data_IF_011428290500
#
_entry.id   IF_011428290500
#
_cell.length_a   1.000
_cell.length_b   1.000
_cell.length_c   1.000
_cell.angle_alpha   90.00
_cell.angle_beta   90.00
_cell.angle_gamma   90.00
#
_symmetry.space_group_name_H-M   'P 1'
#
loop_
_entity.id
_entity.type
_entity.pdbx_description
1 polymer ?
#
# COMPACT_ATOMS: atom_id res chain seq x y z
N UNK A 1 7.87 -1.52 25.93
CA UNK A 1 9.07 -2.82 26.01
C UNK A 1 9.79 -2.53 24.44
N UNK A 2 9.14 -2.72 23.20
CA UNK A 2 9.17 -1.92 21.91
C UNK A 2 10.07 -0.57 21.84
N UNK A 3 9.36 -0.08 22.20
CA UNK A 3 10.21 1.98 22.34
C UNK A 3 11.42 1.76 22.55
N UNK A 4 11.51 1.05 24.31
CA UNK A 4 12.83 1.04 24.53
C UNK A 4 13.95 0.06 24.03
N UNK A 5 13.54 -1.07 23.12
CA UNK A 5 14.88 -1.91 22.67
C UNK A 5 15.30 -1.18 21.09
N UNK A 6 13.87 -0.46 20.37
CA UNK A 6 14.38 0.42 19.49
C UNK A 6 14.92 1.50 19.95
N UNK A 7 14.59 2.50 20.41
CA UNK A 7 15.49 3.44 20.86
C UNK A 7 16.81 3.48 21.66
N UNK A 8 17.54 2.03 22.37
CA UNK A 8 18.73 1.66 22.67
C UNK A 8 19.63 1.12 21.73
N UNK A 9 18.40 0.33 20.82
CA UNK A 9 19.35 -0.29 20.09
C UNK A 9 19.62 0.36 18.34
N UNK A 10 18.48 1.31 17.97
CA UNK A 10 18.52 2.22 16.91
C UNK A 10 19.03 3.24 16.99
N UNK A 11 17.80 4.15 17.08
CA UNK A 11 18.34 5.55 17.28
C UNK A 11 16.65 5.90 17.98
N UNK A 12 16.90 6.82 18.46
CA UNK A 12 15.64 7.54 19.58
C UNK A 12 14.70 8.07 18.75
N UNK A 13 14.78 8.67 17.95
CA UNK A 13 13.60 9.41 16.53
C UNK A 13 12.88 8.17 16.19
N UNK A 14 13.22 7.13 15.98
CA UNK A 14 12.96 5.69 15.42
C UNK A 14 11.45 5.28 16.70
N UNK A 15 12.61 5.37 17.65
CA UNK A 15 11.29 5.12 19.18
C UNK A 15 10.32 6.33 19.48
N UNK A 16 10.10 7.45 19.41
CA UNK A 16 9.19 8.33 19.33
C UNK A 16 8.22 8.08 18.03
N UNK A 17 9.11 7.63 16.71
CA UNK A 17 7.91 7.66 15.58
C UNK A 17 7.08 5.83 15.56
N UNK A 18 7.38 5.19 16.57
CA UNK A 18 6.81 3.83 16.47
C UNK A 18 5.99 4.48 17.84
N UNK A 19 6.23 4.87 18.96
CA UNK A 19 4.84 5.27 19.54
C UNK A 19 4.23 6.27 18.58
N UNK A 20 3.88 7.18 17.79
CA UNK A 20 3.17 8.01 17.16
C UNK A 20 2.53 7.00 16.42
N UNK A 21 2.93 5.83 15.43
CA UNK A 21 2.23 5.28 14.93
C UNK A 21 1.19 4.08 15.80
N UNK A 22 1.48 4.20 17.12
CA UNK A 22 0.86 3.12 18.35
C UNK A 22 -0.52 4.43 18.20
N UNK A 23 -0.05 4.98 18.76
CA UNK A 23 -1.11 5.99 19.32
C UNK A 23 -2.59 6.40 18.26
N UNK A 24 -1.99 6.64 16.72
CA UNK A 24 -2.13 6.65 15.42
C UNK A 24 -3.37 5.58 15.47
N UNK A 25 -3.08 4.16 15.49
CA UNK A 25 -3.77 2.93 15.29
C UNK A 25 -4.60 2.92 16.72
N UNK A 26 -4.53 3.15 17.32
CA UNK A 26 -5.31 3.22 18.57
C UNK A 26 -6.37 4.26 18.76
N UNK A 27 -6.20 5.22 18.45
CA UNK A 27 -6.83 6.69 18.35
C UNK A 27 -7.93 6.07 17.09
N UNK A 28 -7.11 5.70 15.59
CA UNK A 28 -8.49 5.30 14.52
C UNK A 28 -9.33 4.32 14.72
N UNK A 29 -8.50 2.99 15.65
CA UNK A 29 -9.39 1.73 15.69
C UNK A 29 -10.56 2.09 16.78
N UNK A 30 -10.24 3.44 17.71
CA UNK A 30 -11.53 3.44 18.39
C UNK A 30 -12.30 4.58 17.39
N UNK A 31 -11.93 5.32 16.93
CA UNK A 31 -13.53 6.29 16.35
C UNK A 31 -13.93 5.24 15.31
N UNK A 32 -13.52 4.36 14.80
CA UNK A 32 -13.60 3.35 13.70
C UNK A 32 -14.48 2.36 14.12
N UNK A 33 -14.57 2.17 15.42
CA UNK A 33 -15.19 1.32 16.03
C UNK A 33 -16.30 2.18 16.34
N UNK A 34 -16.35 3.25 16.80
CA UNK A 34 -17.47 4.38 16.87
C UNK A 34 -18.71 4.71 15.71
N UNK A 35 -18.22 4.12 14.75
CA UNK A 35 -18.41 4.31 13.51
C UNK A 35 -18.19 6.39 13.24
N UNK A 36 -17.59 6.79 13.99
CA UNK A 36 -17.16 8.30 13.67
C UNK A 36 -16.12 8.75 12.67
N UNK A 37 -16.56 7.70 10.76
CA UNK A 37 -15.50 8.59 9.77
C UNK A 37 -15.24 9.87 9.49
N UNK A 38 -16.11 10.99 9.99
CA UNK A 38 -16.14 12.32 9.83
C UNK A 38 -14.45 12.38 10.26
N UNK A 39 -15.01 12.10 11.76
CA UNK A 39 -14.11 12.00 12.53
C UNK A 39 -12.56 12.00 12.28
N UNK A 40 -12.05 10.60 11.90
CA UNK A 40 -11.11 9.86 11.19
C UNK A 40 -10.58 10.92 10.27
N UNK A 41 -11.59 11.47 9.36
CA UNK A 41 -11.08 11.84 7.85
C UNK A 41 -10.41 13.07 8.43
N UNK A 42 -11.23 13.73 9.55
CA UNK A 42 -10.42 15.42 10.32
C UNK A 42 -9.69 15.22 10.35
N UNK A 43 -9.02 13.91 11.85
CA UNK A 43 -7.68 13.69 12.26
C UNK A 43 -6.56 13.31 11.51
N UNK A 44 -6.99 12.47 10.34
CA UNK A 44 -6.03 11.79 9.10
C UNK A 44 -5.42 13.41 8.67
N UNK A 45 -6.74 14.51 8.20
CA UNK A 45 -5.95 15.84 7.60
C UNK A 45 -5.22 16.23 8.40
N UNK A 46 -5.71 16.58 10.01
CA UNK A 46 -4.67 17.27 10.81
C UNK A 46 -3.39 16.48 10.64
N UNK A 47 -3.55 15.32 10.80
CA UNK A 47 -1.82 14.88 11.09
C UNK A 47 -0.98 15.01 9.47
N UNK A 48 -1.69 14.72 8.41
CA UNK A 48 -1.16 15.16 6.98
C UNK A 48 -0.35 16.82 7.13
N UNK A 49 -1.07 17.57 7.57
CA UNK A 49 -0.80 18.59 7.51
C UNK A 49 -0.01 18.86 8.40
N UNK A 50 0.15 18.62 9.52
CA UNK A 50 1.28 18.87 11.08
C UNK A 50 2.11 17.94 10.09
N UNK A 51 2.35 16.62 9.83
CA UNK A 51 3.46 16.23 8.62
C UNK A 51 4.66 17.53 7.99
N UNK A 52 3.92 18.29 6.86
CA UNK A 52 4.10 18.93 6.54
C UNK A 52 4.73 20.20 6.95
N UNK A 53 4.03 20.66 8.11
CA UNK A 53 4.78 22.10 8.49
C UNK A 53 5.63 21.68 9.76
N UNK A 54 5.66 20.62 10.55
CA UNK A 54 6.27 20.06 11.51
C UNK A 54 8.05 19.42 10.91
N UNK A 55 7.30 18.53 10.02
CA UNK A 55 8.22 17.80 9.40
C UNK A 55 9.18 18.38 8.36
N UNK A 56 8.36 19.46 7.93
CA UNK A 56 9.87 20.45 7.44
C UNK A 56 10.32 21.01 7.76
N UNK A 57 9.22 22.20 9.11
CA UNK A 57 10.00 23.07 10.14
C UNK A 57 11.49 22.19 10.76
N UNK A 58 11.48 20.82 11.35
CA UNK A 58 12.52 20.08 11.82
C UNK A 58 13.53 20.16 10.40
N UNK A 59 13.03 19.91 9.72
CA UNK A 59 14.13 19.40 8.15
C UNK A 59 15.49 20.79 8.48
N UNK A 60 14.73 22.02 8.59
CA UNK A 60 15.50 22.36 8.65
C UNK A 60 16.49 23.01 9.72
N UNK A 61 16.34 22.59 11.16
CA UNK A 61 17.03 22.95 11.91
C UNK A 61 17.68 21.52 12.65
N UNK A 62 17.23 20.67 11.61
CA UNK A 62 17.87 19.06 12.30
C UNK A 62 18.21 17.54 11.17
N UNK A 63 17.87 18.16 9.94
CA UNK A 63 18.72 17.80 8.89
C UNK A 63 17.65 16.33 8.61
N UNK A 64 17.84 15.59 8.39
CA UNK A 64 17.55 14.42 7.85
C UNK A 64 16.33 13.18 8.78
N UNK A 65 17.33 13.98 9.99
CA UNK A 65 16.47 13.12 11.39
C UNK A 65 15.55 14.07 11.97
N UNK A 66 15.26 15.43 11.88
CA UNK A 66 14.20 16.39 11.58
C UNK A 66 12.83 15.92 11.19
N UNK A 67 13.05 15.36 9.98
CA UNK A 67 12.05 14.84 9.69
C UNK A 67 11.24 13.38 10.53
N UNK A 68 12.38 13.12 10.72
CA UNK A 68 11.31 11.89 11.51
C UNK A 68 10.75 11.96 12.94
N UNK A 69 11.61 12.98 13.66
CA UNK A 69 10.86 13.63 15.10
C UNK A 69 9.68 14.35 14.54
N UNK A 70 9.58 15.43 13.36
CA UNK A 70 8.38 15.83 12.55
C UNK A 70 7.08 15.15 12.34
N UNK A 71 7.20 13.81 11.96
CA UNK A 71 6.48 12.88 11.83
C UNK A 71 6.38 12.09 12.81
N UNK A 72 6.91 11.83 13.97
CA UNK A 72 6.02 11.48 15.27
C UNK A 72 5.75 12.66 15.79
N UNK A 73 5.90 13.62 15.68
CA UNK A 73 4.88 14.84 16.78
C UNK A 73 3.83 15.60 15.88
N UNK A 74 4.08 14.92 14.44
CA UNK A 74 2.42 14.93 13.72
C UNK A 74 0.58 14.38 14.17
N UNK A 75 1.61 13.11 15.13
CA UNK A 75 0.82 12.54 15.61
C UNK A 75 0.00 12.53 16.95
N UNK A 76 0.84 13.77 17.75
CA UNK A 76 0.46 14.46 19.33
C UNK A 76 -1.20 15.18 19.27
N UNK A 77 -1.89 14.89 18.03
CA UNK A 77 -3.32 15.74 18.73
C UNK A 77 -4.24 14.11 18.77
N UNK A 78 -3.41 13.54 18.07
CA UNK A 78 -4.05 12.25 18.06
C UNK A 78 -4.19 11.43 20.08
N UNK A 79 -3.48 12.25 20.69
CA UNK A 79 -3.39 11.89 22.37
C UNK A 79 -4.33 12.26 22.89
N UNK A 80 -5.24 12.91 22.79
CA UNK A 80 -6.33 14.49 22.92
C UNK A 80 -7.54 12.41 23.09
N UNK A 81 -8.04 11.98 21.98
CA UNK A 81 -8.71 10.83 21.96
C UNK A 81 -8.26 9.74 22.84
N UNK A 82 -6.40 9.79 22.93
CA UNK A 82 -6.47 8.53 24.26
C UNK A 82 -6.34 8.79 25.75
N UNK A 83 -6.93 9.78 25.97
CA UNK A 83 -6.77 10.50 27.01
C UNK A 83 -8.18 10.08 27.16
N UNK A 84 -9.44 10.86 26.36
CA UNK A 84 -10.88 10.24 26.39
C UNK A 84 -11.04 8.99 26.49
N UNK A 85 -10.67 8.11 25.94
CA UNK A 85 -10.45 6.38 26.11
C UNK A 85 -9.95 6.58 27.40
N UNK A 86 -8.78 6.36 27.98
CA UNK A 86 -8.37 6.14 29.16
C UNK A 86 -9.07 6.63 30.50
N UNK A 87 -9.94 7.61 30.19
CA UNK A 87 -10.24 8.45 31.13
C UNK A 87 -11.86 7.07 31.44
N UNK A 88 -11.94 6.42 31.10
CA UNK A 88 -13.10 5.37 31.06
C UNK A 88 -12.42 4.44 30.68
N UNK A 89 -11.96 3.24 31.45
CA UNK A 89 -11.50 1.69 31.13
C UNK A 89 -12.14 1.22 31.08
N UNK A 90 -13.18 0.45 30.26
CA UNK A 90 -13.72 -0.49 30.28
C UNK A 90 -13.21 -1.76 29.76
N UNK A 91 -12.16 -2.30 30.41
CA UNK A 91 -10.98 -3.11 30.15
C UNK A 91 -12.20 -4.60 30.39
N UNK A 92 -12.75 -4.78 29.49
CA UNK A 92 -13.18 -6.30 29.47
C UNK A 92 -12.52 -7.79 28.73
N UNK A 93 -11.48 -8.05 29.36
CA UNK A 93 -10.97 -8.83 28.95
C UNK A 93 -11.52 -10.39 28.80
N UNK A 94 -12.39 -10.42 28.63
CA UNK A 94 -13.51 -11.84 28.66
C UNK A 94 -14.01 -11.43 27.40
N UNK A 95 -14.11 -10.33 26.43
CA UNK A 95 -14.57 -9.96 25.28
C UNK A 95 -13.06 -10.23 24.18
N UNK A 96 -12.09 -10.39 24.85
CA UNK A 96 -10.90 -10.45 24.21
C UNK A 96 -10.72 -12.07 23.90
N UNK A 97 -10.87 -12.65 24.93
CA UNK A 97 -10.71 -14.03 25.10
C UNK A 97 -11.63 -15.07 24.42
N UNK A 98 -12.54 -14.42 24.33
CA UNK A 98 -13.82 -15.07 23.14
C UNK A 98 -13.86 -14.90 22.00
N UNK A 99 -13.43 -13.72 21.47
CA UNK A 99 -12.92 -12.90 20.06
C UNK A 99 -11.18 -13.57 19.69
N UNK A 100 -10.47 -14.41 21.03
CA UNK A 100 -8.99 -14.70 20.33
C UNK A 100 -8.64 -15.09 18.94
N UNK A 101 -9.27 -16.00 18.66
CA UNK A 101 -8.99 -16.74 17.58
C UNK A 101 -9.09 -15.63 15.87
N UNK A 102 -10.23 -14.51 15.81
CA UNK A 102 -10.29 -13.34 15.12
C UNK A 102 -9.01 -11.87 15.76
N UNK A 103 -8.81 -12.25 16.29
CA UNK A 103 -7.68 -11.05 17.05
C UNK A 103 -6.35 -11.54 16.57
N UNK A 104 -6.16 -12.78 16.91
CA UNK A 104 -4.64 -13.28 15.84
C UNK A 104 -4.84 -13.94 14.79
N UNK A 105 -5.38 -14.27 14.03
CA UNK A 105 -6.24 -13.94 12.79
C UNK A 105 -6.04 -12.80 12.13
N UNK A 106 -6.44 -11.56 12.62
CA UNK A 106 -6.35 -10.40 11.86
C UNK A 106 -4.80 -10.06 12.06
N UNK A 107 -4.08 -10.44 13.59
CA UNK A 107 -2.84 -9.84 13.44
C UNK A 107 -2.16 -10.38 12.35
N UNK A 108 -1.94 -11.94 12.27
CA UNK A 108 -1.40 -12.66 11.53
C UNK A 108 -1.37 -11.84 9.98
N UNK A 109 -2.53 -11.73 9.59
CA UNK A 109 -2.71 -10.96 8.09
C UNK A 109 -2.35 -9.74 8.33
N UNK A 110 -2.28 -8.77 9.06
CA UNK A 110 -1.91 -7.68 8.93
C UNK A 110 -0.01 -7.77 8.96
N UNK A 111 0.47 -8.61 9.69
CA UNK A 111 1.85 -8.82 9.35
C UNK A 111 2.18 -9.51 8.23
N UNK A 112 1.35 -10.43 7.38
CA UNK A 112 1.60 -10.66 6.07
C UNK A 112 1.75 -10.03 4.91
N UNK A 113 0.72 -8.85 5.19
CA UNK A 113 0.62 -8.17 4.71
C UNK A 113 1.63 -6.61 4.66
N UNK A 114 1.84 -6.39 5.66
CA UNK A 114 3.25 -5.21 5.91
C UNK A 114 4.38 -5.64 5.19
N UNK A 115 4.90 -7.07 6.27
CA UNK A 115 6.19 -7.57 5.00
C UNK A 115 5.84 -7.92 3.57
N UNK A 116 4.84 -8.10 3.32
CA UNK A 116 4.53 -8.05 1.46
C UNK A 116 5.02 -6.50 1.23
N UNK A 117 4.42 -5.53 1.80
CA UNK A 117 4.56 -4.25 1.17
C UNK A 117 6.06 -3.92 1.38
N UNK A 118 7.06 -4.55 1.82
CA UNK A 118 8.49 -3.89 2.24
C UNK A 118 9.66 -5.07 1.77
N UNK A 119 9.14 -6.71 1.09
CA UNK A 119 10.17 -7.50 0.58
C UNK A 119 10.94 -7.35 0.02
N UNK A 120 10.33 -6.74 -1.08
CA UNK A 120 10.65 -6.02 -2.44
C UNK A 120 12.26 -5.06 -1.98
N UNK A 121 11.71 -4.10 -0.95
CA UNK A 121 12.49 -3.36 -0.79
C UNK A 121 14.05 -4.07 0.11
N UNK A 122 13.77 -5.13 0.81
CA UNK A 122 14.70 -5.58 1.49
C UNK A 122 15.07 -6.49 0.55
N UNK A 123 15.06 -6.99 -0.71
CA UNK A 123 15.70 -7.95 -1.62
C UNK A 123 16.66 -7.14 -2.49
N UNK A 124 16.59 -5.83 -2.65
CA UNK A 124 16.56 -5.17 -3.68
C UNK A 124 17.78 -4.27 -2.91
N UNK A 125 18.26 -4.20 -1.29
CA UNK A 125 19.30 -3.08 -1.59
C UNK A 125 20.49 -4.17 -0.79
N UNK A 126 20.33 -5.70 -0.80
CA UNK A 126 21.63 -6.61 -0.79
C UNK A 126 22.11 -6.90 -2.37
N UNK A 127 21.35 -6.65 -3.60
CA UNK A 127 21.54 -7.12 -4.59
C UNK A 127 22.13 -6.19 -5.71
N UNK A 128 21.56 -4.57 -5.34
CA UNK A 128 21.80 -3.18 -6.16
C UNK A 128 22.01 -2.37 -5.84
N UNK A 129 22.16 -1.93 -4.36
CA UNK A 129 22.57 -1.00 -3.23
C UNK A 129 21.17 -0.25 -3.03
N UNK A 130 21.57 1.05 -2.42
CA UNK A 130 20.32 1.54 -2.13
C UNK A 130 20.26 2.75 -3.07
N UNK A 131 21.10 3.09 -4.18
CA UNK A 131 20.76 4.11 -5.14
C UNK A 131 19.64 2.95 -6.16
N UNK A 132 19.53 1.98 -6.50
CA UNK A 132 18.89 1.67 -7.33
C UNK A 132 17.28 1.32 -6.27
N UNK A 133 17.18 1.18 -4.69
CA UNK A 133 16.14 1.03 -4.06
C UNK A 133 15.73 2.63 -4.20
N UNK A 134 16.61 3.67 -4.35
CA UNK A 134 16.30 4.85 -4.37
C UNK A 134 14.90 5.16 -5.59
N UNK A 135 15.60 4.58 -6.55
CA UNK A 135 15.15 5.19 -7.84
C UNK A 135 13.89 4.57 -8.40
N UNK A 136 13.75 2.98 -7.70
CA UNK A 136 12.62 2.35 -7.51
C UNK A 136 11.53 2.79 -6.78
N UNK A 137 12.20 3.42 -5.34
CA UNK A 137 11.33 3.51 -4.62
C UNK A 137 10.35 5.10 -4.75
N UNK A 138 10.84 5.49 -5.92
CA UNK A 138 10.53 6.83 -6.99
C UNK A 138 9.65 6.64 -7.95
N UNK A 139 10.11 6.22 -8.55
CA UNK A 139 8.74 5.20 -9.71
C UNK A 139 7.75 4.35 -8.69
N UNK A 140 7.27 3.88 -7.86
CA UNK A 140 6.31 3.32 -7.26
C UNK A 140 5.56 4.05 -6.78
N UNK A 141 6.48 5.72 -6.17
CA UNK A 141 5.52 6.49 -5.53
C UNK A 141 4.61 7.21 -6.62
N UNK A 142 5.04 7.05 -7.83
CA UNK A 142 4.73 7.43 -9.08
C UNK A 142 3.75 7.10 -9.57
N UNK A 143 4.15 5.81 -9.83
CA UNK A 143 3.01 4.44 -9.88
C UNK A 143 1.79 4.49 -8.75
N UNK A 144 2.00 4.67 -7.81
CA UNK A 144 0.98 5.13 -6.60
C UNK A 144 -0.27 5.88 -6.89
N UNK A 145 0.24 7.39 -7.35
CA UNK A 145 -0.30 8.39 -8.16
C UNK A 145 -1.35 7.86 -9.04
N UNK A 146 -0.84 7.57 -9.86
CA UNK A 146 -1.00 6.88 -11.33
C UNK A 146 -2.35 5.89 -10.88
N UNK A 147 -2.24 5.13 -9.93
CA UNK A 147 -3.40 4.05 -9.89
C UNK A 147 -4.37 4.13 -8.60
N UNK A 148 -4.18 5.82 -8.22
CA UNK A 148 -5.47 6.61 -6.97
C UNK A 148 -6.57 6.05 -7.47
N UNK A 149 -7.16 6.15 -9.18
CA UNK A 149 -8.46 6.09 -9.40
C UNK A 149 -8.75 4.62 -9.60
N UNK A 150 -7.65 3.49 -9.95
CA UNK A 150 -8.37 2.24 -9.44
C UNK A 150 -9.18 1.71 -7.75
N UNK A 151 -8.19 2.61 -6.82
CA UNK A 151 -8.73 2.87 -5.35
C UNK A 151 -10.11 3.26 -5.77
N UNK A 152 -10.36 4.28 -5.94
CA UNK A 152 -11.70 5.00 -6.02
C UNK A 152 -12.94 4.35 -6.88
N UNK A 153 -12.04 3.55 -7.82
CA UNK A 153 -12.86 2.68 -8.37
C UNK A 153 -13.63 1.25 -8.43
N UNK A 154 -12.15 0.95 -7.21
CA UNK A 154 -12.74 -0.38 -6.19
C UNK A 154 -13.88 -0.52 -5.48
N UNK A 155 -13.47 1.21 -4.43
CA UNK A 155 -14.64 1.25 -3.87
C UNK A 155 -16.25 1.58 -4.08
N UNK A 156 -16.27 1.63 -5.56
CA UNK A 156 -17.58 2.07 -5.61
C UNK A 156 -17.82 0.89 -6.85
N UNK A 157 -17.21 0.20 -7.51
CA UNK A 157 -17.06 -1.35 -7.92
C UNK A 157 -18.09 -2.59 -6.97
N UNK A 158 -16.96 -2.57 -5.55
CA UNK A 158 -17.44 -3.95 -4.87
C UNK A 158 -18.98 -3.66 -4.50
N UNK A 159 -19.27 -2.69 -3.69
CA UNK A 159 -21.00 -2.70 -3.23
C UNK A 159 -21.79 -3.11 -4.71
N UNK A 160 -21.46 -2.37 -5.58
CA UNK A 160 -22.31 -2.66 -6.71
C UNK A 160 -22.09 -4.47 -6.87
N UNK A 161 -21.41 -5.20 -6.97
CA UNK A 161 -20.54 -6.77 -7.55
C UNK A 161 -21.27 -7.26 -6.43
N UNK A 162 -21.46 -6.99 -4.94
CA UNK A 162 -21.71 -7.60 -4.00
C UNK A 162 -23.24 -8.01 -4.17
N UNK A 163 -24.19 -6.93 -4.47
CA UNK A 163 -25.40 -6.55 -4.87
C UNK A 163 -25.98 -6.98 -6.13
N UNK A 164 -25.22 -8.00 -6.96
CA UNK A 164 -25.15 -8.96 -7.72
C UNK A 164 -25.74 -7.49 -9.13
N UNK A 165 -25.38 -6.05 -9.08
CA UNK A 165 -25.14 -5.45 -10.36
C UNK A 165 -24.31 -5.50 -11.07
N UNK A 166 -23.97 -5.59 -12.03
CA UNK A 166 -22.28 -5.43 -12.83
C UNK A 166 -22.29 -4.33 -13.55
N UNK A 167 -21.38 -3.41 -13.34
CA UNK A 167 -21.41 -1.67 -13.83
C UNK A 167 -20.46 -2.29 -14.82
N UNK A 168 -20.98 -2.90 -15.74
CA UNK A 168 -20.18 -3.61 -17.11
C UNK A 168 -19.44 -2.50 -17.95
N UNK A 169 -20.32 -1.34 -18.30
CA UNK A 169 -19.55 0.07 -18.80
C UNK A 169 -18.23 0.67 -18.01
N UNK A 170 -19.03 0.31 -16.57
CA UNK A 170 -17.43 1.38 -15.81
C UNK A 170 -16.63 0.25 -15.80
N UNK A 171 -16.27 -0.59 -15.65
CA UNK A 171 -15.66 -1.75 -16.04
C UNK A 171 -14.68 -1.50 -17.14
N UNK A 172 -15.67 -1.58 -18.21
CA UNK A 172 -14.72 -1.12 -19.52
C UNK A 172 -14.11 0.37 -19.76
N UNK A 173 -14.79 1.56 -18.98
CA UNK A 173 -14.00 2.49 -19.28
C UNK A 173 -12.96 2.94 -18.03
N UNK A 174 -12.90 2.23 -16.91
CA UNK A 174 -12.12 2.07 -16.64
C UNK A 174 -10.65 1.35 -17.00
N UNK A 175 -10.93 0.47 -17.85
CA UNK A 175 -9.19 0.01 -18.80
C UNK A 175 -9.67 0.72 -19.82
N UNK A 176 -10.26 1.55 -20.49
CA UNK A 176 -9.80 2.61 -21.58
C UNK A 176 -8.97 3.56 -20.21
N UNK A 177 -9.02 3.97 -19.34
CA UNK A 177 -8.55 5.02 -18.45
C UNK A 177 -7.38 4.64 -18.28
N UNK A 178 -7.12 3.31 -17.44
CA UNK A 178 -5.97 2.81 -16.86
C UNK A 178 -4.36 2.76 -18.60
N UNK A 179 -5.74 2.60 -19.71
CA UNK A 179 -4.78 2.63 -21.12
C UNK A 179 -3.92 4.23 -21.37
N UNK A 180 -4.79 4.79 -20.76
CA UNK A 180 -4.76 6.70 -21.40
C UNK A 180 -3.33 7.08 -20.24
N UNK A 181 -3.63 6.10 -18.66
CA UNK A 181 -2.95 7.29 -18.09
C UNK A 181 -1.48 6.25 -18.34
N UNK A 182 -1.64 5.03 -18.37
CA UNK A 182 -0.49 4.07 -18.64
C UNK A 182 0.51 4.61 -19.82
N UNK A 183 0.01 5.07 -21.24
CA UNK A 183 0.41 5.87 -22.18
C UNK A 183 1.10 6.90 -21.68
N UNK A 184 0.54 8.22 -20.82
CA UNK A 184 0.71 9.30 -19.80
C UNK A 184 2.14 9.03 -19.36
N UNK A 185 2.60 7.65 -18.30
CA UNK A 185 3.37 7.42 -17.88
C UNK A 185 4.47 6.70 -18.80
N UNK A 186 4.20 5.79 -20.10
CA UNK A 186 4.98 6.21 -20.57
C UNK A 186 5.54 7.21 -21.50
N UNK A 187 4.93 8.23 -22.00
CA UNK A 187 5.45 9.20 -23.04
C UNK A 187 5.57 10.52 -22.20
N UNK A 188 4.79 10.68 -20.92
CA UNK A 188 4.95 12.14 -20.96
C UNK A 188 5.48 12.86 -19.43
N UNK A 189 5.07 11.70 -18.27
CA UNK A 189 5.57 11.18 -17.05
C UNK A 189 7.46 11.74 -16.79
N UNK A 190 8.20 10.79 -17.84
CA UNK A 190 9.65 10.58 -18.02
C UNK A 190 10.53 12.23 -18.07
N UNK A 191 9.68 12.88 -19.05
CA UNK A 191 10.04 14.05 -19.00
C UNK A 191 10.33 15.07 -18.06
N UNK A 192 9.22 14.55 -16.96
CA UNK A 192 9.28 15.24 -15.29
C UNK A 192 10.62 14.82 -14.64
N UNK A 193 10.66 13.31 -14.43
CA UNK A 193 11.67 13.27 -13.55
C UNK A 193 12.99 13.76 -13.86
N UNK A 194 13.92 13.69 -14.62
CA UNK A 194 15.22 14.61 -14.53
C UNK A 194 15.27 16.34 -14.50
N UNK A 195 13.83 16.62 -14.37
CA UNK A 195 13.86 18.58 -14.01
C UNK A 195 13.39 18.88 -12.44
N UNK A 196 12.18 17.83 -12.05
CA UNK A 196 12.16 17.33 -10.85
C UNK A 196 12.90 16.95 -10.08
N UNK A 197 13.84 15.37 -10.40
CA UNK A 197 14.49 14.60 -9.70
C UNK A 197 16.02 14.22 -10.35
N UNK A 198 17.00 15.28 -11.16
CA UNK A 198 17.93 15.13 -11.67
C UNK A 198 18.51 13.59 -11.27
N UNK A 199 18.60 13.42 -9.49
CA UNK A 199 19.11 12.91 -9.08
C UNK A 199 19.12 10.87 -9.74
N UNK A 200 18.05 10.96 -10.12
CA UNK A 200 17.05 9.68 -10.24
C UNK A 200 17.01 9.28 -11.59
N UNK A 201 18.00 9.68 -12.47
CA UNK A 201 18.37 9.38 -13.80
C UNK A 201 17.59 7.62 -14.44
N UNK A 202 18.29 6.87 -13.41
CA UNK A 202 17.48 5.46 -13.79
C UNK A 202 15.82 5.35 -13.55
N UNK A 203 15.60 5.97 -12.85
CA UNK A 203 14.04 5.92 -12.60
C UNK A 203 13.25 6.28 -14.25
N UNK A 204 13.81 6.85 -14.90
CA UNK A 204 13.09 7.43 -16.32
C UNK A 204 12.89 6.48 -17.13
N UNK A 205 13.27 5.17 -17.43
CA UNK A 205 13.03 3.97 -18.10
C UNK A 205 12.69 2.94 -17.05
N UNK A 206 12.80 2.88 -15.87
CA UNK A 206 11.99 2.32 -15.27
C UNK A 206 10.39 2.66 -15.04
N UNK A 207 10.10 4.08 -14.96
CA UNK A 207 8.82 4.37 -15.04
C UNK A 207 7.91 3.95 -16.19
N UNK A 208 8.89 4.04 -17.37
CA UNK A 208 8.29 3.89 -18.80
C UNK A 208 7.57 2.11 -18.80
N UNK A 209 8.47 0.97 -17.90
CA UNK A 209 8.76 -0.24 -18.46
C UNK A 209 7.12 -0.28 -17.26
N UNK A 210 7.55 0.13 -16.26
CA UNK A 210 6.25 -0.22 -14.98
C UNK A 210 4.99 0.79 -15.44
N UNK A 211 5.08 1.86 -15.77
CA UNK A 211 3.83 2.12 -16.34
C UNK A 211 2.78 1.50 -17.28
N UNK A 212 2.60 -0.06 -17.52
CA UNK A 212 2.10 -0.62 -17.94
C UNK A 212 1.69 -1.59 -17.23
N UNK A 213 1.93 -1.65 -15.44
CA UNK A 213 1.47 -2.15 -14.87
C UNK A 213 0.32 -1.67 -14.28
N UNK A 214 -0.23 -0.20 -15.04
CA UNK A 214 -1.55 -0.02 -14.33
C UNK A 214 -2.51 -0.41 -15.02
N UNK A 215 -2.43 -1.23 -16.11
CA UNK A 215 -3.41 -2.17 -17.15
C UNK A 215 -3.68 -3.36 -16.19
N UNK A 216 -2.46 -3.90 -15.88
CA UNK A 216 -2.46 -5.18 -14.82
C UNK A 216 -3.27 -4.77 -14.00
N UNK A 217 -2.69 -3.82 -13.24
CA UNK A 217 -3.11 -3.67 -11.64
C UNK A 217 -5.13 -3.05 -11.34
N UNK A 218 -5.56 -3.21 -12.47
CA UNK A 218 -7.19 -2.06 -12.86
C UNK A 218 -7.64 -3.31 -13.47
N UNK A 219 -7.33 -4.41 -14.04
CA UNK A 219 -7.99 -5.58 -14.25
C UNK A 219 -8.03 -6.60 -12.88
N UNK A 220 -7.09 -6.65 -12.22
CA UNK A 220 -6.89 -7.34 -10.73
C UNK A 220 -8.02 -6.71 -9.59
N UNK A 221 -8.42 -5.49 -9.68
CA UNK A 221 -9.21 -4.21 -9.08
C UNK A 221 -10.39 -4.88 -9.80
N UNK A 222 -10.78 -4.76 -10.94
CA UNK A 222 -12.22 -5.27 -11.21
C UNK A 222 -12.47 -6.78 -11.16
N UNK A 223 -11.58 -8.13 -11.15
CA UNK A 223 -11.70 -9.31 -10.74
C UNK A 223 -11.62 -9.56 -8.99
N UNK A 224 -10.85 -8.69 -8.78
CA UNK A 224 -10.92 -8.89 -7.10
C UNK A 224 -12.60 -8.22 -6.66
N UNK A 225 -12.76 -7.36 -7.20
CA UNK A 225 -14.05 -6.60 -6.50
C UNK A 225 -15.37 -7.47 -7.10
N UNK A 226 -15.13 -8.23 -8.08
CA UNK A 226 -16.24 -9.57 -8.22
C UNK A 226 -16.21 -10.63 -7.52
N UNK A 227 -14.96 -11.57 -7.13
CA UNK A 227 -14.64 -12.56 -6.56
C UNK A 227 -15.19 -12.18 -5.28
N UNK A 228 -14.71 -10.94 -4.62
CA UNK A 228 -14.83 -10.43 -3.05
C UNK A 228 -16.43 -9.85 -2.89
N UNK A 229 -17.38 -9.36 -3.88
CA UNK A 229 -18.50 -9.28 -4.28
C UNK A 229 -19.63 -10.86 -4.13
N UNK A 230 -18.71 -12.11 -4.17
CA UNK A 230 -19.22 -12.98 -4.26
C UNK A 230 -18.61 -14.08 -2.94
N UNK A 231 -17.70 -13.53 -1.92
CA UNK A 231 -17.30 -14.12 -0.66
C UNK A 231 -16.51 -15.35 -0.98
N UNK A 232 -15.46 -15.22 -2.34
CA UNK A 232 -14.47 -16.24 -2.69
C UNK A 232 -13.63 -15.80 -2.30
N UNK A 233 -12.88 -14.91 -1.36
CA UNK A 233 -11.69 -14.46 -0.48
C UNK A 233 -10.63 -15.24 -0.55
N UNK A 234 -10.74 -16.28 -1.06
CA UNK A 234 -9.68 -17.53 -1.32
C UNK A 234 -8.92 -17.33 -2.58
N UNK A 235 -9.60 -16.96 -3.77
CA UNK A 235 -9.33 -17.02 -4.84
C UNK A 235 -8.47 -15.64 -5.00
N UNK A 236 -8.67 -14.66 -4.57
CA UNK A 236 -8.07 -13.30 -4.18
C UNK A 236 -6.26 -13.69 -3.23
N UNK A 237 -6.81 -14.48 -2.45
CA UNK A 237 -5.37 -14.71 -1.34
C UNK A 237 -3.99 -15.58 -2.75
N UNK A 238 -5.12 -16.55 -3.41
CA UNK A 238 -3.96 -17.35 -4.37
C UNK A 238 -3.83 -16.28 -5.43
N UNK A 239 -4.14 -14.90 -5.99
CA UNK A 239 -4.13 -14.50 -6.96
C UNK A 239 -2.75 -13.40 -6.27
N UNK A 240 -2.57 -13.37 -4.73
CA UNK A 240 -1.80 -12.48 -3.69
C UNK A 240 -0.47 -13.15 -4.16
N UNK A 241 -0.67 -13.98 -3.52
CA UNK A 241 0.44 -15.19 -3.48
C UNK A 241 1.06 -15.61 -4.67
N UNK A 242 0.53 -15.85 -5.75
CA UNK A 242 1.15 -15.87 -7.37
C UNK A 242 1.75 -14.30 -7.55
N UNK A 243 1.41 -13.64 -7.26
CA UNK A 243 2.39 -12.07 -7.60
C UNK A 243 3.21 -11.91 -6.52
N UNK A 244 3.24 -12.30 -5.59
CA UNK A 244 4.14 -12.42 -4.52
C UNK A 244 5.27 -13.48 -4.67
N UNK A 245 5.18 -14.48 -4.67
CA UNK A 245 6.43 -15.31 -5.67
C UNK A 245 7.18 -14.69 -6.86
N UNK A 246 6.02 -14.46 -7.62
CA UNK A 246 6.68 -13.72 -8.95
C UNK A 246 7.63 -13.20 -8.47
N UNK A 247 7.06 -12.16 -7.53
CA UNK A 247 7.94 -10.95 -7.24
C UNK A 247 8.90 -11.33 -6.88
N UNK A 248 9.76 -12.58 -5.92
CA UNK A 248 10.49 -12.49 -5.31
C UNK A 248 11.23 -13.32 -6.08
N UNK A 249 10.72 -13.80 -7.03
CA UNK A 249 11.50 -15.15 -7.80
C UNK A 249 11.81 -13.78 -9.33
N UNK A 250 11.48 -13.27 -9.13
CA UNK A 250 11.46 -11.73 -10.68
C UNK A 250 12.92 -11.40 -10.21
N UNK A 251 12.54 -10.61 -8.61
CA UNK A 251 13.68 -9.76 -8.63
C UNK A 251 15.22 -10.53 -8.33
N UNK A 252 15.38 -11.65 -7.52
CA UNK A 252 16.37 -13.07 -7.80
C UNK A 252 17.30 -13.14 -9.03
N UNK A 253 16.29 -13.50 -10.16
CA UNK A 253 16.79 -13.64 -11.23
C UNK A 253 17.09 -12.07 -12.20
N UNK A 254 15.99 -11.28 -12.37
CA UNK A 254 16.36 -10.42 -13.78
C UNK A 254 17.16 -9.03 -12.63
N UNK A 255 17.19 -9.19 -11.33
CA UNK A 255 17.94 -8.07 -10.97
C UNK A 255 19.23 -8.22 -10.98
N UNK A 256 19.74 -9.13 -11.18
CA UNK A 256 21.23 -9.44 -11.09
C UNK A 256 21.89 -9.52 -12.44
N UNK A 257 20.71 -9.79 -13.70
CA UNK A 257 20.76 -9.79 -15.16
C UNK A 257 20.78 -8.25 -15.85
N UNK A 258 19.80 -7.68 -15.24
CA UNK A 258 18.99 -6.17 -16.57
C UNK A 258 19.55 -5.18 -15.25
N UNK A 259 20.07 -5.26 -13.70
CA UNK A 259 19.96 -4.11 -12.54
C UNK A 259 18.18 -3.81 -12.41
N UNK A 260 18.02 -2.40 -12.86
CA UNK A 260 17.18 -1.77 -12.33
C UNK A 260 15.99 -2.01 -12.97
N UNK A 261 16.36 -2.59 -14.48
CA UNK A 261 15.50 -2.38 -15.74
C UNK A 261 14.44 -3.92 -15.40
N UNK A 262 15.43 -4.73 -14.78
CA UNK A 262 15.07 -6.02 -14.12
C UNK A 262 13.67 -5.90 -12.87
N UNK A 263 14.03 -5.32 -12.30
CA UNK A 263 13.08 -4.59 -11.14
C UNK A 263 11.82 -4.21 -11.78
N UNK A 264 11.99 -3.36 -13.19
CA UNK A 264 10.37 -2.73 -13.41
C UNK A 264 10.02 -3.94 -14.38
N UNK A 265 10.55 -4.55 -15.35
CA UNK A 265 10.14 -6.11 -16.01
C UNK A 265 9.68 -6.92 -14.72
N UNK A 266 9.91 -6.95 -13.49
CA UNK A 266 9.57 -8.04 -12.39
C UNK A 266 8.24 -7.41 -11.80
N UNK A 267 8.32 -6.17 -11.85
CA UNK A 267 6.64 -5.48 -11.24
C UNK A 267 5.72 -5.56 -12.05
N UNK A 268 5.91 -5.63 -13.71
CA UNK A 268 4.93 -5.53 -14.75
C UNK A 268 4.23 -7.31 -14.63
N UNK A 269 5.47 -8.01 -14.95
CA UNK A 269 5.43 -9.19 -14.68
C UNK A 269 4.27 -10.14 -13.81
N UNK A 270 4.56 -9.73 -12.38
CA UNK A 270 3.68 -9.82 -11.10
C UNK A 270 2.64 -9.11 -11.31
N UNK A 271 2.12 -8.24 -11.84
CA UNK A 271 0.86 -7.56 -11.78
C UNK A 271 -0.03 -8.37 -12.75
N UNK A 272 0.56 -8.46 -14.33
CA UNK A 272 0.31 -9.35 -15.09
C UNK A 272 -0.50 -10.91 -14.52
N UNK A 273 0.67 -11.70 -13.69
CA UNK A 273 0.12 -12.86 -13.51
C UNK A 273 -0.71 -12.67 -12.46
N UNK A 274 -0.98 -11.68 -11.42
CA UNK A 274 -2.21 -11.61 -10.74
C UNK A 274 -3.19 -11.35 -11.17
N UNK A 275 -3.29 -10.66 -12.03
CA UNK A 275 -4.22 -10.40 -13.25
C UNK A 275 -4.79 -11.63 -13.62
N UNK A 276 -3.88 -12.13 -14.41
CA UNK A 276 -3.99 -13.24 -15.26
C UNK A 276 -4.67 -14.91 -14.25
N UNK A 277 -4.09 -14.55 -13.03
CA UNK A 277 -5.02 -15.42 -12.07
C UNK A 277 -6.18 -15.29 -11.54
N UNK A 278 -6.49 -14.04 -11.57
CA UNK A 278 -7.83 -13.60 -11.04
C UNK A 278 -8.81 -14.10 -11.78
N UNK A 279 -8.74 -13.88 -12.91
CA UNK A 279 -9.28 -14.21 -14.70
C UNK A 279 -9.86 -15.32 -14.84
N UNK A 280 -8.66 -16.43 -14.53
CA UNK A 280 -8.85 -18.05 -14.61
C UNK A 280 -9.41 -18.63 -13.28
N UNK A 281 -9.53 -17.87 -12.22
CA UNK A 281 -10.38 -18.38 -11.34
C UNK A 281 -11.65 -17.95 -11.61
N UNK A 282 -12.06 -16.61 -11.84
CA UNK A 282 -13.49 -16.16 -12.24
C UNK A 282 -14.08 -16.89 -13.50
N UNK A 283 -13.24 -17.13 -14.38
CA UNK A 283 -13.61 -18.40 -15.59
C UNK A 283 -13.85 -19.98 -14.95
N UNK A 284 -13.34 -20.14 -14.24
CA UNK A 284 -13.99 -21.56 -13.57
C UNK A 284 -14.27 -21.67 -12.40
N UNK A 285 -14.81 -20.64 -12.18
CA UNK A 285 -15.74 -21.24 -10.64
C UNK A 285 -16.84 -20.62 -11.13
N UNK A 286 -16.49 -18.72 -11.65
CA UNK A 286 -17.96 -18.22 -11.93
C UNK A 286 -18.97 -19.22 -13.39
N UNK A 287 -18.36 -19.15 -14.36
CA UNK A 287 -18.74 -19.80 -15.14
C UNK A 287 -18.75 -20.81 -15.36
N UNK A 288 -18.03 -21.57 -14.79
CA UNK A 288 -18.29 -23.04 -15.22
C UNK A 288 -19.07 -23.72 -14.52
N UNK A 289 -20.26 -23.08 -13.99
CA UNK A 289 -21.16 -23.76 -13.36
C UNK A 289 -22.64 -23.84 -14.28
N UNK A 290 -21.87 -23.85 -15.75
CA UNK A 290 -23.28 -23.83 -16.57
C UNK A 290 -22.46 -24.98 -17.39
N UNK A 291 -22.46 -26.08 -16.96
CA UNK A 291 -22.51 -27.68 -17.59
C UNK A 291 -22.67 -28.46 -15.88
#
# INVERSE_FOLDING_TARGET
>A
VAFVVIAIFFRMDIGFLLLGYIINELATGYLLGKKQFVNVSKYVLIQKTLLVVVGFGFFHLFGLEGIIFGFALSYIHLLIIIFQVLRKPEFNFKVVSEHKGFIINNYVMAIVVSFRSHLDKIIIVPLLGFTSLGNYSLVLQIFSVMTVFEGILFKYILPNDAAGIPNLKLKKYAIVVAICISMLGVFVLPFFIPIVFPQYTEAVDMLRIISFAVIGTTFVKIYMSKLLGMEKSRFVLYGRTVALLVTIIGILILAPILNTIGLAITFVISAAAHAITLIYFDRKYVHGKIT
#
